data_IF_226067298698
#
_entry.id   IF_226067298698
#
_cell.length_a   1.000
_cell.length_b   1.000
_cell.length_c   1.000
_cell.angle_alpha   90.00
_cell.angle_beta   90.00
_cell.angle_gamma   90.00
#
_symmetry.space_group_name_H-M   'P 1'
#
loop_
_entity.id
_entity.type
_entity.pdbx_description
1 polymer ?
#
# COMPACT_ATOMS: atom_id res chain seq x y z
N UNK A 1 -3.40 33.03 -8.81
CA UNK A 1 -3.47 32.05 -7.71
C UNK A 1 -3.43 32.55 -6.35
N UNK A 2 -4.35 32.44 -5.15
CA UNK A 2 -4.09 33.01 -3.40
C UNK A 2 -3.40 31.94 -3.14
N UNK A 3 -2.28 32.42 -1.89
CA UNK A 3 -1.73 31.41 -1.06
C UNK A 3 -2.85 30.48 -0.72
N UNK A 4 -4.24 30.79 -0.14
CA UNK A 4 -5.15 29.59 0.18
C UNK A 4 -4.93 28.44 -1.12
N UNK A 5 -5.48 28.93 -2.04
CA UNK A 5 -5.57 28.09 -3.10
C UNK A 5 -4.19 27.47 -3.54
N UNK A 6 -2.64 27.79 -3.40
CA UNK A 6 -2.08 27.25 -3.47
C UNK A 6 -1.83 26.24 -2.61
N UNK A 7 -2.17 26.29 -1.12
CA UNK A 7 -1.78 25.66 0.20
C UNK A 7 -2.68 24.42 -0.17
N UNK A 8 -4.18 24.86 -1.23
CA UNK A 8 -4.94 23.46 -1.10
C UNK A 8 -4.74 22.88 -2.65
N UNK A 9 -3.94 23.66 -3.59
CA UNK A 9 -3.58 22.32 -4.45
C UNK A 9 -2.74 21.82 -4.18
N UNK A 10 -1.40 22.13 -3.14
CA UNK A 10 -0.64 21.28 -2.84
C UNK A 10 -1.20 20.32 -2.16
N UNK A 11 -1.68 20.12 -1.38
CA UNK A 11 -2.60 19.04 -0.09
C UNK A 11 -3.36 18.03 -1.76
N UNK A 12 -3.98 18.46 -2.71
CA UNK A 12 -4.74 17.89 -3.44
C UNK A 12 -3.47 16.91 -4.57
N UNK A 13 -2.00 17.69 -4.47
CA UNK A 13 -0.90 16.89 -5.46
C UNK A 13 0.01 15.73 -4.66
N UNK A 14 -0.30 16.40 -2.97
CA UNK A 14 0.26 15.44 -1.90
C UNK A 14 -0.70 14.13 -2.06
N UNK A 15 -1.52 14.08 -1.69
CA UNK A 15 -2.95 13.14 -1.97
C UNK A 15 -2.69 12.19 -3.29
N UNK A 16 -2.87 12.85 -4.21
CA UNK A 16 -2.38 11.93 -5.76
C UNK A 16 -1.13 11.48 -5.93
N UNK A 17 -0.08 12.01 -5.43
CA UNK A 17 1.54 11.44 -5.17
C UNK A 17 1.28 10.52 -4.62
N UNK A 18 0.71 10.10 -3.19
CA UNK A 18 0.16 9.05 -2.55
C UNK A 18 -0.26 8.29 -3.22
N UNK A 19 -1.33 8.34 -3.58
CA UNK A 19 -1.98 7.52 -5.01
C UNK A 19 -0.86 6.79 -5.83
N UNK A 20 -0.86 7.27 -6.71
CA UNK A 20 0.47 6.74 -7.66
C UNK A 20 1.67 6.69 -7.40
N UNK A 21 1.82 6.88 -5.68
CA UNK A 21 3.60 5.86 -5.35
C UNK A 21 2.75 4.53 -5.03
N UNK A 22 1.21 4.20 -4.07
CA UNK A 22 0.78 2.83 -3.92
C UNK A 22 0.87 2.51 -4.82
N UNK A 23 -0.05 2.70 -6.29
CA UNK A 23 -0.15 2.03 -7.57
C UNK A 23 1.18 1.93 -8.01
N UNK A 24 2.29 2.55 -7.88
CA UNK A 24 3.59 2.27 -8.62
C UNK A 24 3.94 0.84 -7.41
N UNK A 25 3.85 0.98 -6.07
CA UNK A 25 4.73 -0.48 -5.34
C UNK A 25 3.62 -1.53 -6.05
N UNK A 26 2.21 -1.23 -5.76
CA UNK A 26 1.39 -2.59 -6.38
C UNK A 26 1.92 -3.31 -7.61
N UNK A 27 2.48 -2.28 -8.35
CA UNK A 27 2.48 -2.83 -9.86
C UNK A 27 4.45 -3.52 -9.85
N UNK A 28 4.98 -3.06 -9.21
CA UNK A 28 6.65 -3.29 -9.28
C UNK A 28 6.34 -4.44 -8.42
N UNK A 29 5.37 -4.98 -7.35
CA UNK A 29 5.51 -6.18 -6.47
C UNK A 29 4.74 -7.53 -7.31
N UNK A 30 4.65 -7.17 -8.84
CA UNK A 30 3.60 -7.82 -9.74
C UNK A 30 4.79 -8.40 -10.70
N UNK A 31 6.15 -7.43 -10.74
CA UNK A 31 7.11 -8.03 -11.65
C UNK A 31 7.89 -9.00 -11.42
N UNK A 32 8.24 -9.44 -10.39
CA UNK A 32 8.84 -10.53 -10.36
C UNK A 32 8.28 -12.01 -10.61
N UNK A 33 6.65 -12.02 -10.27
CA UNK A 33 5.83 -13.36 -10.59
C UNK A 33 6.05 -13.21 -12.38
N UNK A 34 5.74 -11.98 -13.04
CA UNK A 34 5.52 -11.98 -14.45
C UNK A 34 6.89 -12.58 -14.89
N UNK A 35 8.08 -12.23 -14.58
CA UNK A 35 9.39 -12.27 -15.08
C UNK A 35 9.43 -14.01 -14.63
N UNK A 36 8.99 -14.48 -13.53
CA UNK A 36 9.01 -15.58 -13.39
C UNK A 36 8.57 -16.51 -14.38
N UNK A 37 7.35 -16.13 -14.49
CA UNK A 37 6.08 -16.73 -15.64
C UNK A 37 6.63 -16.96 -17.29
N UNK A 38 7.34 -15.37 -17.11
CA UNK A 38 7.75 -15.27 -18.40
C UNK A 38 9.07 -16.44 -19.18
N UNK A 39 9.73 -16.60 -18.04
CA UNK A 39 11.13 -17.56 -18.05
C UNK A 39 10.53 -18.54 -18.12
N UNK A 40 9.51 -19.05 -17.31
CA UNK A 40 9.02 -20.54 -17.38
C UNK A 40 8.67 -21.19 -19.12
N UNK A 41 7.64 -20.04 -19.06
CA UNK A 41 7.17 -20.47 -20.61
C UNK A 41 8.38 -20.14 -21.51
N UNK A 42 9.35 -19.56 -21.58
CA UNK A 42 10.47 -19.93 -22.63
C UNK A 42 11.21 -20.67 -22.78
N UNK A 43 11.45 -21.07 -21.14
CA UNK A 43 12.11 -22.10 -21.30
C UNK A 43 11.66 -23.94 -21.64
N UNK A 44 10.35 -23.87 -21.03
CA UNK A 44 9.17 -24.88 -22.12
C UNK A 44 8.97 -24.91 -23.37
N UNK A 45 9.08 -23.75 -23.97
CA UNK A 45 9.35 -23.66 -25.41
C UNK A 45 10.97 -23.98 -25.96
N UNK A 46 11.86 -24.10 -25.36
CA UNK A 46 13.40 -24.33 -25.27
C UNK A 46 13.50 -25.66 -25.81
N UNK A 47 12.58 -26.04 -24.57
CA UNK A 47 12.87 -27.22 -23.90
C UNK A 47 12.38 -28.45 -25.40
N UNK A 48 11.57 -27.97 -25.63
CA UNK A 48 10.57 -28.56 -26.37
C UNK A 48 10.66 -28.16 -27.56
N UNK A 49 11.59 -27.41 -28.36
CA UNK A 49 12.21 -27.14 -29.54
C UNK A 49 13.34 -28.29 -29.46
N UNK A 50 14.05 -28.07 -28.51
CA UNK A 50 15.54 -28.52 -28.35
C UNK A 50 15.59 -30.59 -28.49
N UNK A 51 14.74 -30.60 -28.18
CA UNK A 51 14.68 -32.23 -27.98
C UNK A 51 14.62 -33.21 -29.68
N UNK A 52 15.94 -33.99 -29.66
CA UNK A 52 15.87 -34.51 -30.76
C UNK A 52 14.45 -35.37 -31.21
N UNK A 53 13.34 -34.98 -30.46
CA UNK A 53 12.13 -36.07 -31.09
C UNK A 53 11.45 -34.54 -32.07
N UNK A 54 12.08 -34.07 -32.29
CA UNK A 54 11.48 -33.03 -33.41
C UNK A 54 11.20 -33.97 -34.63
N UNK A 55 11.64 -34.64 -35.02
CA UNK A 55 11.12 -35.53 -36.39
C UNK A 55 10.15 -36.79 -35.92
N UNK A 56 10.42 -36.94 -35.26
CA UNK A 56 9.11 -38.32 -34.38
C UNK A 56 7.71 -37.53 -33.80
N UNK A 57 7.68 -36.29 -33.68
CA UNK A 57 6.48 -35.23 -33.24
C UNK A 57 5.79 -34.94 -34.27
N UNK A 58 6.57 -34.41 -35.91
CA UNK A 58 6.06 -34.54 -37.38
C UNK A 58 5.49 -35.50 -37.37
N UNK A 59 5.80 -37.01 -37.13
CA UNK A 59 4.98 -37.92 -37.29
C UNK A 59 3.69 -38.60 -36.43
N UNK A 60 3.77 -37.99 -35.33
CA UNK A 60 2.42 -38.18 -33.89
C UNK A 60 1.50 -37.05 -34.37
N UNK A 61 1.50 -36.23 -35.30
CA UNK A 61 0.33 -34.89 -35.15
C UNK A 61 0.42 -33.62 -33.38
N UNK A 62 1.27 -34.05 -33.12
CA UNK A 62 1.76 -32.91 -31.73
C UNK A 62 2.15 -31.21 -32.21
N UNK A 63 1.81 -31.32 -33.40
CA UNK A 63 1.82 -29.75 -33.85
C UNK A 63 1.17 -28.73 -32.67
N UNK A 64 0.40 -29.12 -32.38
CA UNK A 64 -1.04 -28.18 -31.76
C UNK A 64 -0.79 -27.72 -30.47
N UNK A 65 0.55 -28.91 -29.48
CA UNK A 65 1.46 -28.72 -28.30
C UNK A 65 2.53 -27.23 -28.42
N UNK A 66 3.43 -27.35 -29.82
CA UNK A 66 4.33 -26.62 -29.85
C UNK A 66 3.52 -25.08 -30.18
N UNK A 67 2.63 -24.95 -31.07
CA UNK A 67 1.90 -23.81 -30.88
C UNK A 67 1.20 -23.31 -29.85
N UNK A 68 0.45 -24.42 -28.81
CA UNK A 68 0.27 -23.63 -27.23
C UNK A 68 1.16 -23.05 -26.36
N UNK A 69 2.52 -23.70 -26.12
CA UNK A 69 3.81 -23.16 -25.93
C UNK A 69 4.03 -21.52 -26.41
N UNK A 70 4.33 -21.69 -27.76
CA UNK A 70 4.46 -20.64 -28.10
C UNK A 70 3.33 -19.23 -27.56
N UNK A 71 2.36 -19.63 -28.35
CA UNK A 71 1.19 -18.79 -27.26
C UNK A 71 1.64 -18.17 -26.19
N UNK A 72 1.80 -19.60 -25.27
CA UNK A 72 1.87 -19.40 -23.29
C UNK A 72 3.08 -18.61 -23.29
N UNK A 73 3.83 -18.67 -24.30
CA UNK A 73 5.46 -17.39 -24.11
C UNK A 73 5.11 -16.41 -24.28
N UNK A 74 4.29 -15.81 -25.77
CA UNK A 74 3.45 -14.61 -26.58
C UNK A 74 3.02 -13.98 -25.17
N UNK A 75 1.87 -14.53 -24.79
CA UNK A 75 0.55 -14.08 -23.72
C UNK A 75 1.67 -13.80 -22.03
N UNK A 76 3.07 -14.56 -21.72
CA UNK A 76 3.76 -14.46 -20.73
C UNK A 76 3.94 -13.07 -21.39
N UNK A 77 5.14 -12.49 -22.12
CA UNK A 77 5.91 -11.87 -22.78
C UNK A 77 4.62 -10.42 -22.92
N UNK A 78 3.91 -10.48 -23.88
CA UNK A 78 2.63 -9.36 -23.53
C UNK A 78 2.32 -9.05 -22.35
N UNK A 79 2.25 -9.21 -21.00
CA UNK A 79 1.52 -9.34 -20.05
C UNK A 79 2.85 -8.68 -19.45
N UNK A 80 4.22 -8.78 -19.04
CA UNK A 80 5.55 -8.43 -18.48
C UNK A 80 5.88 -7.18 -19.31
N UNK A 81 5.40 -6.91 -20.65
CA UNK A 81 5.66 -5.45 -21.25
C UNK A 81 4.86 -4.56 -21.28
N UNK A 82 3.59 -5.11 -20.69
CA UNK A 82 2.46 -4.32 -20.25
C UNK A 82 2.54 -3.76 -18.94
N UNK A 83 3.07 -4.75 -17.80
CA UNK A 83 3.05 -3.91 -17.00
C UNK A 83 4.31 -3.21 -16.09
N UNK A 84 5.94 -3.58 -18.01
CA UNK A 84 6.78 -2.81 -17.32
C UNK A 84 6.09 -0.99 -18.00
N UNK A 85 5.44 -1.08 -19.27
CA UNK A 85 4.92 0.13 -19.47
C UNK A 85 4.00 0.74 -18.20
N UNK A 86 3.32 0.43 -17.53
CA UNK A 86 2.36 0.32 -16.53
C UNK A 86 3.10 1.36 -15.63
N UNK A 87 4.32 0.40 -14.99
CA UNK A 87 5.44 0.92 -14.04
C UNK A 87 6.39 2.15 -15.01
N UNK A 88 6.21 2.50 -16.18
CA UNK A 88 7.00 3.55 -17.13
C UNK A 88 6.18 4.99 -16.93
N UNK A 89 4.89 4.67 -16.66
CA UNK A 89 3.69 5.53 -17.12
C UNK A 89 3.35 5.87 -15.66
N UNK A 90 3.49 5.14 -14.51
CA UNK A 90 3.09 6.06 -13.55
C UNK A 90 4.59 6.53 -12.81
N UNK A 91 5.59 6.16 -12.98
CA UNK A 91 6.81 6.38 -12.79
C UNK A 91 7.00 8.11 -13.15
N UNK A 92 6.53 8.15 -14.72
CA UNK A 92 6.51 9.27 -15.65
C UNK A 92 5.46 10.43 -14.42
N UNK A 93 3.99 9.79 -14.23
CA UNK A 93 3.11 10.65 -14.02
C UNK A 93 3.49 11.23 -12.35
N UNK A 94 4.31 10.47 -11.21
CA UNK A 94 5.14 11.11 -10.19
C UNK A 94 5.90 12.06 -10.88
N UNK A 95 6.75 11.90 -11.80
CA UNK A 95 7.85 13.12 -11.81
C UNK A 95 6.80 14.35 -12.34
N UNK A 96 5.97 14.25 -12.61
CA UNK A 96 5.25 15.09 -13.11
C UNK A 96 4.17 15.81 -12.10
N UNK A 97 3.73 15.18 -11.06
CA UNK A 97 3.02 15.92 -9.81
C UNK A 97 4.24 16.40 -8.68
N UNK A 98 5.40 15.70 -8.81
CA UNK A 98 6.64 16.11 -8.11
C UNK A 98 7.12 17.90 -8.66
N UNK A 99 7.00 17.71 -9.65
CA UNK A 99 7.60 19.20 -10.34
C UNK A 99 5.99 20.15 -10.29
N UNK A 100 4.98 19.43 -10.69
CA UNK A 100 3.87 20.68 -9.76
C UNK A 100 3.44 20.90 -8.51
N UNK A 101 4.00 20.03 -7.68
CA UNK A 101 4.41 20.31 -6.47
C UNK A 101 5.36 21.43 -5.69
N UNK A 102 6.44 21.52 -6.98
CA UNK A 102 7.51 22.11 -6.18
C UNK A 102 7.46 23.50 -6.72
N UNK A 103 6.91 23.42 -7.71
CA UNK A 103 6.50 24.73 -8.28
C UNK A 103 4.91 25.66 -7.49
N UNK A 104 4.44 25.15 -6.90
CA UNK A 104 3.46 25.92 -5.65
C UNK A 104 4.13 26.50 -4.77
N UNK A 105 5.34 26.19 -4.25
CA UNK A 105 6.93 27.05 -3.26
C UNK A 105 6.39 26.39 -1.99
N UNK A 106 6.93 26.47 -1.28
CA UNK A 106 7.35 26.39 0.24
C UNK A 106 5.79 26.70 1.36
N UNK A 107 5.60 25.39 1.65
CA UNK A 107 4.31 25.84 2.73
C UNK A 107 4.17 26.99 3.81
N UNK A 108 5.58 27.10 4.40
CA UNK A 108 5.56 28.20 5.50
C UNK A 108 5.55 29.45 5.14
N UNK A 109 5.37 29.57 4.19
CA UNK A 109 5.55 31.21 3.77
C UNK A 109 3.83 31.36 2.73
N UNK A 110 3.75 30.67 2.23
CA UNK A 110 1.94 30.64 1.77
C UNK A 110 1.08 30.78 3.44
N UNK A 111 1.61 29.65 4.33
CA UNK A 111 0.71 29.71 5.41
C UNK A 111 0.73 31.86 6.22
N UNK A 112 1.83 31.67 6.17
CA UNK A 112 2.41 33.08 6.85
C UNK A 112 1.53 33.88 5.96
N UNK A 113 0.88 34.42 4.93
CA UNK A 113 0.79 35.12 4.04
C UNK A 113 -1.16 34.96 4.52
N UNK A 114 -1.46 33.94 5.09
CA UNK A 114 -3.04 33.58 5.40
C UNK A 114 -3.50 34.48 6.45
N UNK A 115 -5.08 35.07 5.67
CA UNK A 115 -5.79 35.72 7.18
C UNK A 115 -5.82 34.68 8.14
N UNK A 116 -5.94 34.93 9.33
CA UNK A 116 -6.38 34.12 10.84
C UNK A 116 -7.56 33.42 10.24
N UNK A 117 -8.42 33.57 9.44
CA UNK A 117 -9.93 33.20 9.32
C UNK A 117 -9.26 32.48 8.50
N UNK A 118 -8.60 32.22 7.06
CA UNK A 118 -8.26 31.61 6.46
C UNK A 118 -7.29 30.54 7.14
N UNK A 119 -6.46 30.37 8.03
CA UNK A 119 -5.75 29.44 8.46
C UNK A 119 -6.67 28.38 9.53
N UNK A 120 -7.59 29.02 9.97
CA UNK A 120 -8.65 28.13 10.57
C UNK A 120 -9.30 27.20 9.39
N UNK A 121 -9.87 28.06 8.28
CA UNK A 121 -10.65 27.05 7.41
C UNK A 121 -9.17 25.99 6.92
N UNK A 122 -7.69 26.45 6.38
CA UNK A 122 -6.73 25.72 6.07
C UNK A 122 -6.84 24.47 6.71
N UNK A 123 -6.85 24.74 8.55
CA UNK A 123 -6.28 24.04 9.44
C UNK A 123 -7.34 22.96 9.24
N UNK A 124 -8.86 23.41 9.29
CA UNK A 124 -9.94 22.14 9.03
C UNK A 124 -9.45 21.28 7.97
N UNK A 125 -9.48 21.68 6.40
CA UNK A 125 -9.13 20.78 5.56
C UNK A 125 -7.85 19.92 5.99
N UNK A 126 -7.06 20.79 6.23
CA UNK A 126 -5.76 19.99 6.52
C UNK A 126 -5.91 18.76 7.37
N UNK A 127 -6.70 18.74 8.47
CA UNK A 127 -7.31 17.70 9.62
C UNK A 127 -8.15 16.82 9.00
N UNK A 128 -8.83 17.15 8.15
CA UNK A 128 -10.02 16.35 7.56
C UNK A 128 -8.73 15.62 6.22
N UNK A 129 -8.07 15.67 5.66
CA UNK A 129 -7.33 15.05 4.73
C UNK A 129 -6.22 13.93 5.52
N UNK A 130 -5.78 14.55 6.38
CA UNK A 130 -5.09 14.17 7.42
C UNK A 130 -5.78 12.75 8.59
N UNK A 131 -7.07 12.77 8.85
CA UNK A 131 -7.78 12.00 9.01
C UNK A 131 -8.19 10.92 8.35
N UNK A 132 -8.57 11.07 6.90
CA UNK A 132 -8.71 10.24 5.88
C UNK A 132 -7.05 9.18 5.32
N UNK A 133 -6.41 9.79 5.46
CA UNK A 133 -4.91 9.04 5.38
C UNK A 133 -5.00 8.21 6.51
N UNK A 134 -4.84 8.71 8.10
CA UNK A 134 -5.26 7.91 9.04
C UNK A 134 -5.78 6.42 9.31
N UNK A 135 -7.14 6.92 8.26
CA UNK A 135 -8.08 5.80 8.28
C UNK A 135 -7.35 4.71 7.01
N UNK A 136 -6.46 5.20 6.24
CA UNK A 136 -6.42 4.06 5.30
C UNK A 136 -4.81 4.16 6.15
N UNK A 137 -4.61 4.39 6.79
CA UNK A 137 -3.46 3.55 7.57
C UNK A 137 -4.03 1.94 8.55
N UNK A 138 -4.97 2.73 8.65
CA UNK A 138 -5.63 1.83 10.07
C UNK A 138 -6.22 0.43 8.92
N UNK A 139 -6.78 0.73 7.81
CA UNK A 139 -7.37 -0.73 6.96
C UNK A 139 -6.15 -1.45 6.70
N UNK A 140 -5.34 -0.88 6.27
CA UNK A 140 -3.91 -1.85 5.93
C UNK A 140 -3.36 -2.62 7.56
N UNK A 141 -3.06 -1.88 8.44
CA UNK A 141 -2.88 -2.14 9.28
C UNK A 141 -3.86 -3.92 9.69
N UNK A 142 -5.01 -3.50 9.51
CA UNK A 142 -6.68 -4.37 9.83
C UNK A 142 -6.00 -5.63 8.99
N UNK A 143 -6.29 -5.51 7.53
CA UNK A 143 -5.14 -6.40 6.65
C UNK A 143 -3.84 -7.33 7.08
N UNK A 144 -2.88 -6.53 8.13
CA UNK A 144 -1.80 -7.23 8.11
C UNK A 144 -2.13 -8.07 9.38
N UNK A 145 -2.88 -7.44 10.10
CA UNK A 145 -3.46 -8.18 11.47
C UNK A 145 -4.47 -9.76 11.34
N UNK A 146 -5.28 -9.45 10.47
CA UNK A 146 -6.36 -10.28 9.83
C UNK A 146 -5.07 -11.57 9.04
N UNK A 147 -4.34 -11.33 7.91
CA UNK A 147 -3.02 -12.12 7.60
C UNK A 147 -2.24 -12.52 9.20
N UNK A 148 -1.81 -12.08 9.91
CA UNK A 148 -1.23 -12.76 10.75
C UNK A 148 -1.74 -13.90 12.17
N UNK A 149 -2.88 -13.50 11.74
CA UNK A 149 -4.02 -14.58 12.29
C UNK A 149 -4.06 -15.63 11.52
N UNK A 150 -4.39 -15.28 10.65
CA UNK A 150 -4.79 -16.52 9.00
C UNK A 150 -2.96 -17.29 9.63
N UNK A 151 -2.34 -17.38 9.52
CA UNK A 151 -1.19 -17.98 9.69
C UNK A 151 -0.90 -18.51 11.02
N UNK A 152 -1.31 -17.55 12.38
CA UNK A 152 -1.24 -18.47 13.58
C UNK A 152 -2.10 -19.70 13.88
N UNK A 153 -3.09 -19.48 12.96
CA UNK A 153 -4.22 -20.63 12.99
C UNK A 153 -3.87 -21.66 12.25
N UNK A 154 -3.39 -21.78 11.44
CA UNK A 154 -2.85 -22.86 10.13
C UNK A 154 -0.77 -23.03 10.55
N UNK A 155 -0.67 -23.43 11.79
CA UNK A 155 0.69 -23.73 12.04
C UNK A 155 1.44 -24.81 11.53
N UNK A 156 0.54 -25.61 10.60
CA UNK A 156 1.06 -27.17 9.75
C UNK A 156 0.61 -27.21 8.39
N UNK A 157 0.26 -26.30 7.95
CA UNK A 157 0.33 -25.42 6.43
C UNK A 157 1.25 -25.79 5.06
N UNK A 158 2.24 -24.99 5.76
CA UNK A 158 3.51 -24.30 4.78
C UNK A 158 4.31 -23.89 5.86
N UNK A 159 5.74 -24.75 4.93
CA UNK A 159 7.09 -24.03 5.63
C UNK A 159 7.05 -22.77 5.40
N UNK A 160 7.53 -22.68 6.63
CA UNK A 160 7.91 -20.62 7.20
C UNK A 160 6.63 -19.97 7.55
N UNK A 161 5.73 -20.87 7.96
CA UNK A 161 4.54 -19.87 8.65
C UNK A 161 4.71 -18.55 9.81
N UNK A 162 5.76 -19.33 10.59
CA UNK A 162 5.77 -18.30 11.51
C UNK A 162 6.75 -17.23 10.70
N UNK A 163 7.22 -17.01 10.30
CA UNK A 163 8.26 -16.06 9.14
C UNK A 163 6.99 -15.13 8.53
N UNK A 164 5.88 -15.76 8.07
CA UNK A 164 4.98 -15.00 7.54
C UNK A 164 4.12 -14.22 8.83
N UNK A 165 3.67 -15.29 9.75
CA UNK A 165 2.86 -14.06 10.57
C UNK A 165 3.76 -12.84 11.23
N UNK A 166 5.40 -13.01 11.75
CA UNK A 166 6.24 -12.54 11.95
C UNK A 166 6.11 -11.22 11.33
N UNK A 167 6.52 -11.09 9.45
CA UNK A 167 6.31 -10.51 8.92
C UNK A 167 5.18 -9.29 8.89
N UNK A 168 3.82 -9.96 8.65
CA UNK A 168 2.86 -9.54 8.67
C UNK A 168 2.31 -8.93 10.45
N UNK A 169 2.81 -9.23 11.47
CA UNK A 169 2.48 -8.57 12.08
C UNK A 169 3.62 -7.07 12.40
N UNK A 170 4.61 -7.34 12.24
CA UNK A 170 6.05 -6.30 11.91
C UNK A 170 5.56 -5.15 10.98
N UNK A 171 4.58 -5.28 9.78
CA UNK A 171 3.96 -4.48 8.67
C UNK A 171 2.73 -3.57 9.36
N UNK A 172 2.00 -4.66 9.98
CA UNK A 172 0.89 -4.03 10.75
C UNK A 172 1.42 -3.01 11.77
N UNK A 173 2.37 -3.10 12.66
CA UNK A 173 3.35 -2.31 14.00
C UNK A 173 3.65 -1.01 12.93
N UNK A 174 3.97 -0.96 11.68
CA UNK A 174 4.75 -0.18 10.88
C UNK A 174 3.54 0.78 10.32
N UNK A 175 2.31 -0.17 9.75
CA UNK A 175 1.29 0.83 9.69
C UNK A 175 0.69 1.49 11.10
N UNK A 176 0.53 0.82 11.73
CA UNK A 176 0.11 1.44 13.31
C UNK A 176 0.94 2.72 13.68
N UNK A 177 2.25 2.56 13.38
CA UNK A 177 3.21 3.40 13.68
C UNK A 177 2.68 5.12 12.69
N UNK A 178 2.73 5.12 11.36
CA UNK A 178 2.32 6.19 10.58
C UNK A 178 1.16 6.41 11.02
N UNK A 179 0.24 5.97 11.43
CA UNK A 179 -1.46 6.64 12.12
C UNK A 179 -1.11 7.18 13.01
N UNK A 180 -0.44 6.90 14.31
CA UNK A 180 0.02 7.48 15.42
C UNK A 180 0.78 8.98 14.65
N UNK A 181 1.45 8.90 13.75
CA UNK A 181 1.85 10.20 13.58
C UNK A 181 1.43 11.01 13.05
N UNK A 182 0.22 10.74 11.92
CA UNK A 182 -0.85 11.31 11.76
C UNK A 182 -1.81 12.01 12.67
N UNK A 183 -2.33 11.20 13.36
CA UNK A 183 -2.94 11.49 14.72
C UNK A 183 -2.12 12.58 15.55
N UNK A 184 -1.11 12.59 16.00
CA UNK A 184 -0.03 13.59 16.58
C UNK A 184 -0.13 15.02 15.68
N UNK A 185 -0.22 14.97 14.33
CA UNK A 185 -0.01 16.32 13.34
C UNK A 185 -1.56 16.44 13.31
N UNK A 186 -2.57 15.70 13.37
CA UNK A 186 -3.98 16.62 13.79
C UNK A 186 -3.77 17.07 15.30
N UNK A 187 -3.76 16.70 16.11
CA UNK A 187 -3.46 17.19 17.71
C UNK A 187 -2.36 18.37 17.42
N UNK A 188 -1.77 18.58 16.68
CA UNK A 188 -0.60 19.98 16.61
C UNK A 188 -1.40 20.91 15.95
N UNK A 189 -2.55 20.51 14.91
CA UNK A 189 -3.22 21.60 14.20
C UNK A 189 -4.51 22.11 15.25
N UNK A 190 -5.26 21.73 16.23
CA UNK A 190 -5.75 22.13 17.52
C UNK A 190 -6.59 21.13 17.55
N UNK A 191 -6.70 19.98 17.28
CA UNK A 191 -8.02 18.86 16.57
C UNK A 191 -7.51 17.86 17.89
N UNK A 192 -7.84 18.18 19.21
CA UNK A 192 -7.08 16.93 19.94
C UNK A 192 -8.24 15.48 20.10
N UNK A 193 -7.51 14.79 19.61
CA UNK A 193 -7.74 13.06 19.79
C UNK A 193 -7.30 12.50 21.10
N UNK A 194 -7.95 11.88 21.00
CA UNK A 194 -7.43 10.29 22.60
C UNK A 194 -7.27 9.06 21.39
N UNK A 195 -5.82 9.05 21.46
CA UNK A 195 -5.04 7.85 20.81
C UNK A 195 -4.85 6.48 21.71
N UNK A 196 -5.77 5.36 21.52
CA UNK A 196 -6.02 4.41 21.57
C UNK A 196 -4.45 3.39 21.63
N UNK A 197 -4.45 2.94 23.04
CA UNK A 197 -2.82 2.93 23.64
C UNK A 197 -2.15 1.86 22.65
N UNK A 198 -2.80 0.66 21.52
CA UNK A 198 -2.30 -0.08 20.87
C UNK A 198 -1.35 0.97 19.39
N UNK A 199 -2.03 1.84 19.72
CA UNK A 199 -1.65 3.13 18.51
C UNK A 199 -0.58 3.70 18.96
N UNK A 200 -0.91 4.08 20.07
CA UNK A 200 0.48 4.83 20.99
C UNK A 200 1.65 4.09 21.01
N UNK A 201 1.44 2.84 21.42
CA UNK A 201 2.99 2.03 20.94
C UNK A 201 2.64 0.60 20.42
N UNK A 202 2.18 0.19 19.34
CA UNK A 202 2.11 -0.97 18.32
C UNK A 202 3.13 -2.14 19.16
N UNK A 203 4.58 -1.85 18.84
CA UNK A 203 5.57 -2.63 18.93
C UNK A 203 5.54 -2.98 20.45
N UNK A 204 5.39 -2.44 21.41
CA UNK A 204 4.82 -3.45 22.66
C UNK A 204 3.66 -4.35 22.46
N UNK A 205 2.49 -4.22 21.99
CA UNK A 205 1.40 -5.22 21.90
C UNK A 205 2.14 -6.28 20.96
N UNK A 206 3.13 -5.96 20.00
CA UNK A 206 3.01 -7.03 18.90
C UNK A 206 4.48 -8.06 19.37
N UNK A 207 5.91 -7.31 19.70
CA UNK A 207 6.73 -7.92 19.93
C UNK A 207 6.25 -8.92 21.38
N UNK A 208 5.25 -8.48 22.59
CA UNK A 208 5.22 -9.49 23.65
C UNK A 208 4.53 -10.62 22.92
N UNK A 209 4.16 -10.47 22.23
CA UNK A 209 3.22 -11.36 21.51
C UNK A 209 3.77 -12.97 20.75
N UNK A 210 5.11 -13.43 21.67
CA UNK A 210 5.46 -14.10 21.04
C UNK A 210 5.40 -15.95 21.39
N UNK A 211 4.47 -15.91 22.24
CA UNK A 211 4.23 -17.41 22.42
C UNK A 211 2.60 -17.29 22.37
N UNK A 212 2.34 -18.66 22.61
CA UNK A 212 1.17 -19.40 22.32
C UNK A 212 0.38 -19.03 23.26
N UNK A 213 -0.89 -18.66 22.57
CA UNK A 213 -1.98 -17.47 23.78
C UNK A 213 -1.85 -15.90 23.50
N UNK A 214 -1.74 -15.33 22.50
CA UNK A 214 -1.91 -13.86 22.44
C UNK A 214 -3.21 -13.44 21.17
N UNK A 215 -4.06 -14.51 21.03
CA UNK A 215 -5.03 -14.29 20.31
C UNK A 215 -5.87 -13.08 21.11
N UNK A 216 -5.54 -12.99 22.48
CA UNK A 216 -6.16 -11.38 23.60
C UNK A 216 -5.17 -10.27 23.34
N UNK A 217 -4.18 -10.24 22.68
CA UNK A 217 -3.64 -8.61 22.44
C UNK A 217 -3.53 -8.59 20.24
N UNK A 218 -4.21 -10.16 19.84
CA UNK A 218 -4.05 -9.81 18.61
C UNK A 218 -6.12 -8.77 18.74
N UNK A 219 -6.88 -9.01 19.06
CA UNK A 219 -8.10 -8.56 19.85
C UNK A 219 -7.80 -7.53 20.05
N UNK A 220 -7.52 -6.98 21.01
CA UNK A 220 -7.27 -5.98 21.85
C UNK A 220 -6.36 -4.76 20.20
N UNK A 221 -5.66 -5.26 19.81
CA UNK A 221 -4.95 -4.63 18.47
C UNK A 221 -6.20 -4.23 17.79
N UNK A 222 -7.09 -5.29 17.09
CA UNK A 222 -7.85 -4.86 16.61
C UNK A 222 -9.62 -4.19 17.05
N UNK A 223 -9.37 -4.12 18.71
CA UNK A 223 -10.42 -3.41 19.27
C UNK A 223 -10.21 -1.97 18.85
N UNK A 224 -8.75 -1.74 19.37
CA UNK A 224 -8.19 -0.16 19.14
C UNK A 224 -8.16 0.50 18.08
N UNK A 225 -7.77 -0.37 16.79
CA UNK A 225 -7.79 0.08 15.17
C UNK A 225 -9.74 0.26 14.89
N UNK A 226 -10.54 -0.35 15.88
CA UNK A 226 -11.98 0.23 15.37
C UNK A 226 -11.92 1.33 16.57
N UNK A 227 -11.88 1.46 16.99
CA UNK A 227 -12.14 2.44 18.00
C UNK A 227 -11.29 3.60 17.89
N UNK A 228 -10.23 3.52 16.89
CA UNK A 228 -9.81 4.87 16.54
C UNK A 228 -10.31 4.85 14.96
N UNK A 229 -10.52 3.93 14.26
CA UNK A 229 -11.10 4.39 13.19
C UNK A 229 -12.97 5.18 13.17
N UNK A 230 -13.30 4.95 14.56
CA UNK A 230 -14.86 5.67 15.23
C UNK A 230 -14.49 7.28 15.45
N UNK A 231 -13.50 7.24 16.24
CA UNK A 231 -13.06 8.62 16.45
C UNK A 231 -12.78 9.05 15.19
N UNK A 232 -12.15 9.11 14.28
CA UNK A 232 -11.80 9.68 13.04
C UNK A 232 -12.96 9.96 12.18
N UNK A 233 -13.69 9.24 12.43
CA UNK A 233 -15.40 9.33 11.42
C UNK A 233 -15.99 10.22 11.97
N UNK A 234 -16.06 10.44 13.43
CA UNK A 234 -16.39 11.51 14.15
C UNK A 234 -16.25 12.83 14.13
N UNK A 235 -15.10 12.57 14.08
CA UNK A 235 -14.02 14.04 13.80
C UNK A 235 -14.19 14.61 12.15
N UNK A 236 -14.13 14.00 11.35
CA UNK A 236 -14.81 13.93 9.78
C UNK A 236 -16.13 14.78 9.51
N UNK A 237 -16.94 14.13 10.44
CA UNK A 237 -18.19 14.95 10.73
C UNK A 237 -18.29 16.21 11.22
N UNK A 238 -17.66 16.48 12.31
CA UNK A 238 -17.27 17.22 12.94
C UNK A 238 -16.67 18.26 11.98
N UNK A 239 -15.65 18.23 11.15
CA UNK A 239 -15.34 18.81 10.04
C UNK A 239 -15.74 19.58 8.80
N UNK A 240 -16.97 18.77 8.85
CA UNK A 240 -17.73 19.17 7.32
C UNK A 240 -19.23 19.82 7.68
N UNK A 241 -19.06 20.15 8.94
CA UNK A 241 -20.14 21.56 9.62
C UNK A 241 -19.13 22.61 9.47
#
# INVERSE_FOLDING_TARGET
>A
MTAYEALRKKYELEASLTAAREQLEEAKSQLPQLKAQQREANAATVEYSGSMKKWFRKLSGKEDQQYSLEQTARKAQAALDTALREVASLEANIAALEEEQSALGEKAPLLAALSEEDKAHFYRLEASLLAEKALHFLRKCRKELEQAQYYARNPMMYPGEQQQENFHKAAAGDMADQCRKVLETICSLGFPLEIHPYIQNPMGYIVTARRYGDQDQMNKAQEGIRETEATLKELLLQLAE
#
